data_IF_986378015658
#
_entry.id   IF_986378015658
#
_cell.length_a   1.000
_cell.length_b   1.000
_cell.length_c   1.000
_cell.angle_alpha   90.00
_cell.angle_beta   90.00
_cell.angle_gamma   90.00
#
_symmetry.space_group_name_H-M   'P 1'
#
loop_
_entity.id
_entity.type
_entity.pdbx_description
1 polymer ?
#
# COMPACT_ATOMS: atom_id res chain seq x y z
N UNK A 1 0.03 47.08 -10.91
CA UNK A 1 0.38 45.66 -11.34
C UNK A 1 -0.16 44.95 -10.52
N UNK A 2 -1.18 44.22 -11.01
CA UNK A 2 -2.34 43.28 -10.49
C UNK A 2 -2.27 42.17 -9.89
N UNK A 3 -2.29 42.08 -8.52
CA UNK A 3 -2.95 40.65 -8.22
C UNK A 3 -3.66 39.68 -8.62
N UNK A 4 -4.54 40.13 -9.60
CA UNK A 4 -5.41 39.39 -10.36
C UNK A 4 -4.03 38.24 -11.68
N UNK A 5 -2.81 39.03 -12.31
CA UNK A 5 -1.81 38.32 -12.75
C UNK A 5 -1.28 37.20 -12.07
N UNK A 6 -1.37 36.76 -10.82
CA UNK A 6 -0.55 35.81 -10.28
C UNK A 6 -1.53 34.65 -9.91
N UNK A 7 -2.80 34.88 -10.15
CA UNK A 7 -3.73 33.71 -9.61
C UNK A 7 -4.23 33.20 -10.76
N UNK A 8 -4.11 33.85 -11.99
CA UNK A 8 -4.56 33.04 -13.56
C UNK A 8 -2.49 31.95 -13.68
N UNK A 9 -1.82 32.06 -13.32
CA UNK A 9 -0.75 31.44 -13.60
C UNK A 9 -0.40 29.83 -13.04
N UNK A 10 -1.58 29.87 -11.47
CA UNK A 10 -1.14 28.85 -10.91
C UNK A 10 -2.36 28.22 -11.15
N UNK A 11 -3.41 28.21 -12.42
CA UNK A 11 -4.31 27.53 -12.31
C UNK A 11 -3.81 27.07 -13.49
N UNK A 12 -3.35 27.08 -14.03
CA UNK A 12 -2.05 26.21 -15.22
C UNK A 12 -1.63 25.31 -14.93
N UNK A 13 -1.21 24.79 -13.75
CA UNK A 13 -0.36 24.01 -13.20
C UNK A 13 -1.01 22.96 -12.60
N UNK A 14 -1.32 21.33 -12.92
CA UNK A 14 -1.94 20.18 -12.09
C UNK A 14 -1.14 20.50 -11.19
N UNK A 15 -2.36 19.93 -9.81
CA UNK A 15 -1.79 19.93 -8.53
C UNK A 15 -0.76 18.56 -8.43
N UNK A 16 0.14 18.64 -7.67
CA UNK A 16 0.60 17.63 -6.88
C UNK A 16 0.14 16.12 -7.03
N UNK A 17 -1.16 15.76 -6.34
CA UNK A 17 -1.95 15.20 -6.24
C UNK A 17 -2.45 15.03 -7.53
N UNK A 18 -2.80 15.55 -8.88
CA UNK A 18 -2.47 14.98 -10.43
C UNK A 18 -1.79 14.42 -10.86
N UNK A 19 -0.43 14.85 -10.89
CA UNK A 19 0.98 14.36 -10.70
C UNK A 19 1.24 13.32 -9.94
N UNK A 20 0.91 12.77 -8.89
CA UNK A 20 1.05 11.60 -8.40
C UNK A 20 0.10 10.52 -9.10
N UNK A 21 -1.00 10.98 -9.41
CA UNK A 21 -1.87 9.74 -9.89
C UNK A 21 -1.80 9.46 -11.29
N UNK A 22 -0.70 10.54 -12.02
CA UNK A 22 -0.44 10.16 -13.19
C UNK A 22 0.35 9.13 -13.34
N UNK A 23 1.52 9.44 -12.50
CA UNK A 23 3.31 8.58 -11.79
C UNK A 23 2.90 7.36 -11.50
N UNK A 24 1.63 7.18 -10.49
CA UNK A 24 0.81 5.84 -10.11
C UNK A 24 0.50 5.14 -11.14
N UNK A 25 -0.18 5.18 -12.09
CA UNK A 25 -0.84 4.70 -13.72
C UNK A 25 0.29 4.49 -14.70
N UNK A 26 1.32 5.14 -14.76
CA UNK A 26 2.60 4.92 -15.55
C UNK A 26 3.45 4.17 -14.78
N UNK A 27 3.84 3.86 -13.49
CA UNK A 27 4.62 3.20 -12.61
C UNK A 27 4.07 2.25 -12.62
N UNK A 28 2.41 1.52 -12.40
CA UNK A 28 1.83 0.24 -12.68
C UNK A 28 2.40 -0.30 -13.61
N UNK A 29 1.60 0.06 -14.85
CA UNK A 29 1.90 -0.17 -15.93
C UNK A 29 3.33 -0.83 -16.93
N UNK A 30 4.07 0.27 -16.67
CA UNK A 30 5.66 0.47 -17.61
C UNK A 30 6.50 -0.37 -16.02
N UNK A 31 6.23 -0.34 -15.48
CA UNK A 31 7.24 -0.47 -13.82
C UNK A 31 8.28 0.66 -13.31
N UNK A 32 8.34 0.83 -12.06
CA UNK A 32 8.70 1.87 -11.45
C UNK A 32 10.28 2.19 -12.09
N UNK A 33 11.28 1.33 -12.23
CA UNK A 33 12.56 1.80 -12.89
C UNK A 33 12.37 1.75 -14.04
N UNK A 34 11.35 1.65 -14.71
CA UNK A 34 11.78 2.31 -16.27
C UNK A 34 10.89 3.13 -16.60
N UNK A 35 10.66 4.16 -15.55
CA UNK A 35 10.06 5.53 -15.68
C UNK A 35 10.74 6.37 -15.39
N UNK A 36 11.64 7.41 -16.19
CA UNK A 36 11.84 8.56 -15.94
C UNK A 36 10.71 9.53 -15.57
N UNK A 37 10.91 10.83 -15.09
CA UNK A 37 10.31 11.93 -13.96
C UNK A 37 10.03 12.49 -15.64
N UNK A 38 10.69 12.52 -16.68
CA UNK A 38 10.84 13.24 -17.72
C UNK A 38 9.53 13.05 -18.36
N UNK A 39 9.61 11.50 -18.38
CA UNK A 39 8.27 10.93 -19.26
C UNK A 39 7.13 11.13 -18.32
N UNK A 40 6.98 11.23 -17.16
CA UNK A 40 5.73 11.38 -16.28
C UNK A 40 5.33 12.84 -16.41
N UNK A 41 6.24 13.81 -16.37
CA UNK A 41 5.85 15.26 -16.74
C UNK A 41 5.50 15.39 -18.39
N UNK A 42 6.10 14.89 -19.30
CA UNK A 42 5.79 14.81 -20.76
C UNK A 42 4.12 14.33 -21.48
N UNK A 43 4.12 13.25 -20.01
CA UNK A 43 2.08 12.66 -20.30
C UNK A 43 1.30 13.44 -19.51
N UNK A 44 1.93 14.63 -18.74
CA UNK A 44 1.00 15.10 -18.06
C UNK A 44 0.57 16.74 -19.06
N UNK A 45 -0.56 17.35 -18.88
CA UNK A 45 -0.96 18.14 -19.43
C UNK A 45 0.00 19.41 -19.30
N UNK A 46 0.87 19.19 -18.13
CA UNK A 46 1.40 20.70 -17.65
C UNK A 46 2.63 21.26 -18.51
N UNK A 47 2.89 22.67 -19.06
CA UNK A 47 3.75 22.96 -19.64
C UNK A 47 5.21 23.52 -18.90
N UNK A 48 5.51 22.95 -17.79
CA UNK A 48 6.01 23.31 -16.63
C UNK A 48 6.82 21.59 -16.58
N UNK A 49 8.22 21.73 -16.62
CA UNK A 49 8.84 20.76 -16.53
C UNK A 49 9.32 20.82 -15.48
N UNK A 50 9.90 21.75 -14.92
CA UNK A 50 10.28 22.06 -13.50
C UNK A 50 9.38 21.71 -12.32
N UNK A 51 8.24 21.30 -12.22
CA UNK A 51 7.62 21.05 -11.09
C UNK A 51 7.40 19.69 -10.48
N UNK A 52 7.53 18.46 -11.28
CA UNK A 52 8.02 17.37 -10.98
C UNK A 52 9.25 17.60 -9.61
N UNK A 53 10.10 18.09 -10.12
CA UNK A 53 11.54 18.08 -9.44
C UNK A 53 11.27 19.59 -8.21
N UNK A 54 10.31 20.21 -8.21
CA UNK A 54 10.03 20.68 -7.18
C UNK A 54 9.35 20.52 -6.35
N UNK A 55 8.33 19.74 -6.60
CA UNK A 55 7.68 18.85 -5.41
C UNK A 55 8.21 17.85 -4.92
N UNK A 56 8.50 17.08 -5.87
CA UNK A 56 9.17 15.31 -5.22
C UNK A 56 11.00 15.38 -5.41
N UNK A 57 11.48 16.17 -6.04
CA UNK A 57 13.29 16.16 -6.34
C UNK A 57 13.35 15.27 -7.15
N UNK A 58 13.30 14.01 -6.97
CA UNK A 58 13.46 12.41 -7.06
C UNK A 58 12.57 11.53 -7.42
N UNK A 59 12.80 10.38 -8.61
CA UNK A 59 11.35 9.64 -8.78
C UNK A 59 11.48 8.40 -7.12
N UNK A 60 12.48 8.66 -6.37
CA UNK A 60 12.28 7.83 -5.13
C UNK A 60 11.26 8.89 -4.41
N UNK A 61 11.54 10.44 -4.57
CA UNK A 61 10.59 10.74 -3.98
C UNK A 61 8.75 11.51 -4.26
N UNK A 62 8.74 11.00 -5.39
CA UNK A 62 7.93 10.84 -6.10
C UNK A 62 6.90 9.03 -5.67
N UNK A 63 7.96 8.67 -5.63
CA UNK A 63 7.44 6.93 -5.19
C UNK A 63 7.26 6.97 -3.44
N UNK A 64 7.92 7.59 -2.90
CA UNK A 64 7.59 7.34 -1.18
C UNK A 64 6.57 9.24 -0.74
N UNK A 65 6.28 9.51 -1.35
CA UNK A 65 4.75 10.60 -1.58
C UNK A 65 3.85 10.19 -2.16
N UNK A 66 3.63 8.68 -3.33
CA UNK A 66 2.28 8.10 -3.43
C UNK A 66 2.19 7.23 -2.54
N UNK A 67 3.07 6.57 -2.01
CA UNK A 67 3.04 5.57 -0.73
C UNK A 67 2.40 5.86 0.41
N UNK A 68 2.90 7.01 0.43
CA UNK A 68 2.65 7.86 1.73
C UNK A 68 0.87 8.56 2.20
N UNK A 69 0.63 9.05 0.49
CA UNK A 69 -0.91 10.10 -0.02
C UNK A 69 -1.46 8.06 0.27
N UNK A 70 -1.77 7.20 -0.95
CA UNK A 70 -2.32 5.96 -0.15
C UNK A 70 -2.40 5.40 0.94
N UNK A 71 -1.59 5.05 1.45
CA UNK A 71 -1.13 4.00 3.19
C UNK A 71 -2.15 4.95 3.72
N UNK A 72 -2.70 6.34 4.00
CA UNK A 72 -3.18 7.35 5.18
C UNK A 72 -4.51 6.54 4.81
N UNK A 73 -5.77 6.61 3.76
CA UNK A 73 -6.79 5.89 4.02
C UNK A 73 -6.84 4.47 4.05
N UNK A 74 -5.68 3.79 3.76
CA UNK A 74 -6.01 2.24 3.72
C UNK A 74 -5.32 1.82 5.36
N UNK A 75 -5.37 2.94 6.25
CA UNK A 75 -4.91 2.72 7.47
C UNK A 75 -6.13 3.26 8.07
N UNK A 76 -6.62 3.93 7.60
CA UNK A 76 -7.92 4.64 8.51
C UNK A 76 -8.70 3.49 8.12
N UNK A 77 -8.92 2.68 7.21
CA UNK A 77 -9.77 1.34 6.93
C UNK A 77 -9.57 0.32 7.64
N UNK A 78 -8.06 0.11 8.27
CA UNK A 78 -7.68 -0.58 8.96
C UNK A 78 -7.99 -0.19 10.19
N UNK A 79 -7.83 0.69 10.75
CA UNK A 79 -8.43 0.83 12.09
C UNK A 79 -9.50 0.89 12.41
N UNK A 80 -10.84 1.18 11.60
CA UNK A 80 -12.17 1.09 11.69
C UNK A 80 -12.14 -0.39 11.88
N UNK A 81 -11.77 -1.27 11.35
CA UNK A 81 -12.05 -2.79 10.88
C UNK A 81 -11.19 -3.68 11.99
N UNK A 82 -10.00 -2.91 12.85
CA UNK A 82 -9.67 -3.50 13.91
C UNK A 82 -10.70 -2.67 15.08
N UNK A 83 -10.97 -1.77 15.17
CA UNK A 83 -12.01 -0.99 16.11
C UNK A 83 -13.16 -1.71 16.37
N UNK A 84 -13.88 -2.56 15.32
CA UNK A 84 -14.71 -3.13 14.98
C UNK A 84 -14.62 -4.55 15.71
N UNK A 85 -13.70 -4.93 15.98
CA UNK A 85 -13.49 -6.54 16.68
C UNK A 85 -13.47 -6.47 18.12
N UNK A 86 -14.01 -7.32 18.80
CA UNK A 86 -13.82 -7.43 20.45
C UNK A 86 -12.61 -7.44 20.96
N UNK A 87 -12.81 -7.32 21.91
CA UNK A 87 -11.51 -6.91 23.10
C UNK A 87 -10.92 -7.96 22.85
N UNK A 88 -11.12 -9.25 23.16
CA UNK A 88 -10.27 -10.46 22.79
C UNK A 88 -10.05 -11.28 21.53
N UNK A 89 -9.90 -10.77 20.61
CA UNK A 89 -9.81 -11.15 19.21
C UNK A 89 -9.26 -12.50 18.86
N UNK A 90 -9.03 -13.56 18.27
CA UNK A 90 -8.40 -14.12 17.83
C UNK A 90 -7.59 -13.97 16.52
N UNK A 91 -6.84 -14.33 16.08
CA UNK A 91 -5.56 -14.63 15.34
C UNK A 91 -6.05 -14.33 14.11
N UNK A 92 -6.98 -14.87 13.55
CA UNK A 92 -7.51 -14.79 12.45
C UNK A 92 -8.53 -13.75 12.14
N UNK A 93 -9.12 -13.18 12.96
CA UNK A 93 -10.44 -12.19 13.10
C UNK A 93 -9.33 -11.01 12.54
N UNK A 94 -8.28 -11.04 13.65
CA UNK A 94 -7.09 -9.63 13.22
C UNK A 94 -6.85 -9.91 12.18
N UNK A 95 -6.07 -11.08 11.24
CA UNK A 95 -5.68 -11.05 9.99
C UNK A 95 -6.64 -10.55 8.67
N UNK A 96 -7.99 -11.34 8.77
CA UNK A 96 -8.99 -10.73 8.48
C UNK A 96 -9.34 -9.20 8.09
N UNK A 97 -8.97 -8.70 9.46
CA UNK A 97 -9.46 -7.08 9.18
C UNK A 97 -7.96 -6.83 8.61
N UNK A 98 -6.85 -7.06 8.71
CA UNK A 98 -5.96 -6.36 8.25
C UNK A 98 -5.57 -6.73 6.46
N UNK A 99 -5.93 -8.15 6.23
CA UNK A 99 -6.17 -8.36 4.48
C UNK A 99 -7.40 -7.75 4.04
N UNK A 100 -8.66 -7.43 4.59
CA UNK A 100 -9.29 -6.42 4.15
C UNK A 100 -9.37 -5.46 4.17
N UNK A 101 -8.77 -4.60 4.86
CA UNK A 101 -8.32 -3.16 4.70
C UNK A 101 -7.72 -2.79 3.34
N UNK A 102 -6.58 -3.80 2.80
CA UNK A 102 -5.91 -3.48 1.52
C UNK A 102 -6.84 -4.23 0.25
N UNK A 103 -7.34 -5.19 0.41
CA UNK A 103 -8.06 -5.82 -0.17
C UNK A 103 -9.01 -4.70 -0.91
N UNK A 104 -10.23 -4.39 0.23
CA UNK A 104 -11.57 -3.63 -0.12
C UNK A 104 -10.89 -2.80 -0.89
N UNK A 105 -9.69 -2.25 -0.23
CA UNK A 105 -9.01 -0.45 -1.51
C UNK A 105 -8.93 -1.16 -2.84
N UNK A 106 -8.27 -2.23 -2.90
CA UNK A 106 -8.19 -2.55 -4.48
C UNK A 106 -9.26 -2.53 -5.66
N UNK A 107 -10.43 -2.59 -4.95
CA UNK A 107 -12.06 -2.85 -5.39
C UNK A 107 -12.39 -1.75 -5.26
N UNK A 108 -12.70 -1.67 -4.68
CA UNK A 108 -13.70 0.07 -4.32
C UNK A 108 -13.15 1.51 -4.93
N UNK A 109 -11.29 1.47 -4.51
CA UNK A 109 -10.95 2.38 -5.02
C UNK A 109 -10.53 2.87 -6.35
N UNK A 110 -10.66 3.77 -7.24
CA UNK A 110 -10.07 4.17 -8.84
C UNK A 110 -9.01 3.65 -9.19
N UNK A 111 -7.85 3.92 -8.21
CA UNK A 111 -6.90 3.91 -7.73
C UNK A 111 -6.17 2.40 -7.81
N UNK A 112 -6.84 1.80 -6.51
CA UNK A 112 -6.38 0.61 -5.82
C UNK A 112 -5.59 -0.13 -6.53
N UNK A 113 -6.33 -0.82 -7.64
CA UNK A 113 -5.28 -2.03 -8.68
C UNK A 113 -3.94 -1.05 -9.25
N UNK A 114 -3.45 -0.45 -9.59
CA UNK A 114 -2.46 0.85 -9.83
C UNK A 114 -1.22 0.65 -8.67
N UNK A 115 -2.28 0.76 -7.37
CA UNK A 115 -1.43 1.10 -5.62
C UNK A 115 -0.87 -0.40 -5.96
N UNK A 116 -1.82 -1.29 -5.71
CA UNK A 116 -1.38 -2.87 -5.44
C UNK A 116 -0.06 -3.14 -6.38
N UNK A 117 -0.46 -2.63 -7.81
CA UNK A 117 0.79 -3.18 -8.46
C UNK A 117 2.32 -2.77 -8.06
N UNK A 118 2.16 -1.21 -7.80
CA UNK A 118 3.43 -0.12 -6.94
C UNK A 118 3.85 -0.75 -6.25
N UNK A 119 2.95 -1.05 -5.33
CA UNK A 119 3.23 -1.39 -4.26
C UNK A 119 3.89 -2.75 -3.83
N UNK A 120 3.65 -3.55 -4.82
CA UNK A 120 4.46 -5.31 -5.15
C UNK A 120 5.44 -5.27 -5.77
N UNK A 121 6.08 -3.96 -6.34
CA UNK A 121 7.28 -3.85 -7.02
C UNK A 121 8.52 -3.18 -5.91
N UNK A 122 7.76 -2.51 -4.53
CA UNK A 122 8.56 -1.70 -4.08
C UNK A 122 8.64 -2.76 -3.20
N UNK A 123 7.94 -3.89 -2.62
CA UNK A 123 7.96 -4.87 -1.83
C UNK A 123 9.24 -5.76 -1.86
N UNK A 124 9.10 -6.41 -3.41
CA UNK A 124 10.62 -6.89 -4.12
C UNK A 124 11.60 -6.40 -4.06
N UNK A 125 11.60 -4.63 -4.58
CA UNK A 125 13.02 -3.82 -4.64
C UNK A 125 12.95 -2.94 -3.71
N UNK A 126 13.07 -2.90 -2.78
CA UNK A 126 13.14 -1.86 -1.50
C UNK A 126 14.07 -0.87 -1.40
N UNK A 127 14.80 -1.09 -2.20
CA UNK A 127 16.09 0.15 -2.56
C UNK A 127 15.40 0.93 -3.82
N UNK A 128 14.07 1.06 -4.41
CA UNK A 128 13.43 1.88 -5.24
C UNK A 128 12.98 2.83 -4.61
N UNK A 129 13.03 2.98 -2.91
CA UNK A 129 12.86 3.87 -2.32
C UNK A 129 14.11 4.89 -2.18
N UNK A 130 15.01 4.56 -2.49
CA UNK A 130 16.37 4.33 -1.72
C UNK A 130 16.57 4.50 -0.16
N UNK A 131 17.53 5.62 0.01
CA UNK A 131 16.67 6.38 1.55
C UNK A 131 16.00 6.59 2.34
N UNK A 132 14.98 7.04 1.47
CA UNK A 132 13.24 7.39 1.91
C UNK A 132 12.92 6.42 2.91
N UNK A 133 12.26 6.47 4.33
CA UNK A 133 11.46 6.16 4.87
C UNK A 133 9.82 6.70 4.31
N UNK A 134 8.94 5.71 4.17
CA UNK A 134 7.41 5.99 4.83
C UNK A 134 7.14 6.67 6.27
N UNK A 135 6.42 7.83 5.70
CA UNK A 135 6.24 8.54 7.61
C UNK A 135 5.56 8.13 8.03
N UNK A 136 5.85 8.01 9.71
CA UNK A 136 5.61 7.27 10.73
C UNK A 136 3.86 7.64 10.97
N UNK A 137 3.59 8.32 10.94
CA UNK A 137 2.16 8.87 11.13
C UNK A 137 1.09 7.61 10.71
N UNK A 138 1.52 7.55 9.06
CA UNK A 138 1.24 6.52 8.39
C UNK A 138 1.42 4.70 8.67
N UNK A 139 2.20 4.82 9.41
CA UNK A 139 2.96 3.53 9.90
C UNK A 139 1.33 3.21 11.24
N UNK A 140 0.87 3.72 11.91
CA UNK A 140 0.31 3.67 13.14
C UNK A 140 -0.43 2.10 12.92
N UNK A 141 -1.32 2.14 11.96
CA UNK A 141 -2.43 0.76 11.79
C UNK A 141 -1.76 -0.21 11.90
N UNK A 142 -0.09 -0.13 11.05
CA UNK A 142 0.72 -1.09 10.97
C UNK A 142 0.95 -1.96 12.30
N UNK A 143 1.42 -0.76 13.06
CA UNK A 143 2.17 -1.20 14.50
C UNK A 143 1.21 -1.91 15.58
N UNK A 144 -0.01 -1.43 15.18
CA UNK A 144 -1.57 -1.39 16.00
C UNK A 144 -1.74 -3.89 15.62
N UNK A 145 -1.66 -3.43 14.61
CA UNK A 145 -1.58 -5.13 13.57
C UNK A 145 -0.91 -5.77 14.33
N UNK A 146 0.30 -5.44 14.15
CA UNK A 146 1.69 -6.02 14.88
C UNK A 146 1.72 -6.38 16.50
N UNK A 147 1.08 -5.62 16.85
CA UNK A 147 0.91 -6.15 18.68
C UNK A 147 -0.37 -6.68 18.80
N UNK A 148 -1.52 -6.31 18.20
CA UNK A 148 -2.43 -7.45 18.50
C UNK A 148 -1.90 -8.87 18.00
N UNK A 149 -1.20 -8.91 16.95
CA UNK A 149 -0.67 -10.60 16.54
C UNK A 149 0.21 -10.62 17.41
N UNK A 150 0.95 -10.10 18.04
CA UNK A 150 1.97 -10.28 19.12
C UNK A 150 1.33 -11.04 20.34
N UNK A 151 0.10 -10.27 20.67
CA UNK A 151 -0.62 -10.48 21.54
C UNK A 151 -1.76 -11.82 21.35
N UNK A 152 -2.08 -12.35 20.75
CA UNK A 152 -3.00 -13.32 19.86
C UNK A 152 -2.02 -14.30 19.72
N UNK A 153 -0.62 -14.08 19.35
CA UNK A 153 -0.02 -15.58 19.23
C UNK A 153 1.02 -15.74 20.25
N UNK A 154 0.83 -15.48 21.49
CA UNK A 154 1.31 -16.05 22.93
C UNK A 154 1.40 -17.55 22.68
N UNK A 155 2.23 -18.63 23.29
CA UNK A 155 3.56 -17.64 23.46
C UNK A 155 4.62 -17.91 22.58
N UNK A 156 4.54 -17.46 21.24
CA UNK A 156 5.24 -17.05 20.69
C UNK A 156 5.90 -15.86 20.90
N UNK A 157 7.31 -15.26 20.82
CA UNK A 157 8.24 -13.97 21.07
C UNK A 157 7.60 -13.30 20.08
N UNK A 158 7.22 -12.18 20.22
CA UNK A 158 7.31 -11.28 19.48
C UNK A 158 7.94 -11.03 18.19
N UNK A 159 9.45 -10.96 18.16
CA UNK A 159 10.39 -10.88 17.27
C UNK A 159 10.46 -12.01 16.14
N UNK A 160 9.61 -13.42 16.05
CA UNK A 160 8.87 -14.40 15.88
C UNK A 160 7.53 -14.36 14.56
N UNK A 161 6.99 -13.65 15.45
CA UNK A 161 5.60 -12.61 14.85
C UNK A 161 5.93 -12.05 14.04
N UNK A 162 6.75 -10.95 14.03
CA UNK A 162 7.09 -9.05 13.39
C UNK A 162 7.84 -10.29 11.99
N UNK A 163 8.61 -11.17 12.37
CA UNK A 163 9.18 -11.84 11.01
C UNK A 163 8.46 -12.45 10.05
N UNK A 164 7.30 -13.41 10.71
CA UNK A 164 6.13 -13.89 9.94
C UNK A 164 5.34 -13.05 9.48
N UNK A 165 5.18 -12.08 10.31
CA UNK A 165 4.14 -11.04 9.73
C UNK A 165 4.69 -9.98 8.23
N UNK A 166 5.63 -9.71 8.51
CA UNK A 166 7.21 -9.34 7.12
C UNK A 166 6.47 -10.50 6.08
N UNK A 167 6.98 -11.67 6.44
CA UNK A 167 6.43 -12.24 5.53
C UNK A 167 5.31 -13.00 4.72
N UNK A 168 4.08 -12.53 5.44
CA UNK A 168 2.65 -12.87 5.23
C UNK A 168 2.42 -11.08 4.75
N UNK A 169 2.67 -10.23 5.10
CA UNK A 169 2.53 -8.56 4.56
C UNK A 169 3.25 -9.16 2.80
N UNK A 170 3.86 -9.76 2.37
CA UNK A 170 4.32 -9.95 1.03
C UNK A 170 3.89 -10.74 0.32
N UNK A 171 3.48 -11.67 1.14
CA UNK A 171 2.46 -12.97 0.42
C UNK A 171 0.94 -12.21 0.12
N UNK A 172 0.63 -11.49 0.77
CA UNK A 172 -0.56 -10.73 0.67
C UNK A 172 -0.52 -9.76 -0.32
N UNK A 173 0.45 -8.95 -0.22
CA UNK A 173 0.62 -7.93 -1.44
C UNK A 173 0.90 -8.52 -2.63
N UNK A 174 1.57 -9.54 -2.96
CA UNK A 174 2.10 -10.34 -4.08
C UNK A 174 0.72 -10.80 -4.32
N UNK A 175 -0.36 -11.92 -3.75
CA UNK A 175 -1.34 -12.67 -4.18
C UNK A 175 -2.50 -11.59 -4.86
N UNK A 176 -2.77 -9.98 -3.92
CA UNK A 176 -3.21 -9.05 -4.59
C UNK A 176 -3.13 -8.96 -5.56
N UNK A 177 -1.66 -8.32 -5.82
CA UNK A 177 -1.32 -7.70 -7.23
C UNK A 177 -1.77 -8.65 -8.57
N UNK A 178 -1.10 -9.76 -8.62
CA UNK A 178 -1.68 -10.92 -8.87
C UNK A 178 -2.71 -10.97 -9.42
N UNK A 179 -3.91 -11.19 -8.30
CA UNK A 179 -5.55 -10.83 -8.13
C UNK A 179 -5.92 -9.73 -9.24
N UNK A 180 -5.78 -8.19 -9.31
CA UNK A 180 -5.78 -7.49 -10.03
C UNK A 180 -5.50 -7.38 -11.58
N UNK A 181 -4.42 -8.14 -11.57
CA UNK A 181 -3.77 -8.41 -13.11
C UNK A 181 -4.48 -9.44 -13.69
N UNK A 182 -5.00 -10.46 -12.91
CA UNK A 182 -6.02 -11.47 -13.70
C UNK A 182 -7.06 -11.28 -13.56
N UNK A 183 -7.67 -10.89 -12.65
CA UNK A 183 -9.37 -10.54 -12.26
C UNK A 183 -9.35 -9.18 -13.16
N UNK A 184 -10.52 -8.98 -13.83
CA UNK A 184 -11.01 -8.00 -14.53
C UNK A 184 -11.76 -7.22 -13.76
N UNK A 185 -11.78 -5.73 -13.86
CA UNK A 185 -13.44 -4.84 -13.46
C UNK A 185 -14.56 -5.46 -13.98
N UNK A 186 -15.39 -5.40 -12.74
CA UNK A 186 -16.73 -5.89 -12.97
C UNK A 186 -17.24 -6.12 -11.61
N UNK A 187 -18.66 -6.71 -11.96
CA UNK A 187 -19.57 -7.21 -10.94
C UNK A 187 -18.75 -8.38 -9.99
N UNK A 188 -18.33 -8.82 -10.58
CA UNK A 188 -17.71 -9.93 -9.69
C UNK A 188 -16.86 -10.27 -9.06
N UNK A 189 -15.56 -8.84 -9.45
CA UNK A 189 -14.61 -8.94 -8.64
C UNK A 189 -14.64 -8.42 -7.24
N UNK A 190 -15.56 -7.88 -6.73
CA UNK A 190 -15.86 -7.58 -5.02
C UNK A 190 -15.97 -9.22 -4.19
N UNK A 191 -16.78 -9.65 -5.13
CA UNK A 191 -16.99 -11.14 -4.54
C UNK A 191 -15.77 -12.13 -4.25
N UNK A 192 -14.83 -12.19 -5.55
CA UNK A 192 -13.85 -13.02 -5.67
C UNK A 192 -12.56 -11.79 -4.85
N UNK A 193 -12.54 -11.36 -4.53
CA UNK A 193 -11.70 -10.12 -3.70
C UNK A 193 -11.97 -11.24 -2.53
N UNK A 194 -13.44 -10.94 -1.67
CA UNK A 194 -13.96 -10.95 -0.40
C UNK A 194 -13.50 -12.46 -0.24
N UNK A 195 -13.68 -13.54 -1.49
CA UNK A 195 -13.03 -14.80 -1.04
C UNK A 195 -11.55 -15.20 -0.92
N UNK A 196 -10.21 -13.98 -1.83
CA UNK A 196 -9.44 -14.05 -1.70
C UNK A 196 -8.89 -13.68 -0.33
N UNK A 197 -9.63 -12.67 0.54
CA UNK A 197 -9.23 -11.94 1.88
C UNK A 197 -9.43 -13.32 2.47
N UNK A 198 -10.76 -13.87 2.93
CA UNK A 198 -10.79 -14.90 3.40
C UNK A 198 -9.75 -16.36 3.53
N UNK A 199 -9.54 -16.57 1.90
CA UNK A 199 -8.15 -17.09 1.92
C UNK A 199 -7.19 -17.16 2.57
N UNK A 200 -6.50 -15.85 2.10
CA UNK A 200 -4.86 -15.25 3.25
C UNK A 200 -5.13 -14.87 3.79
N UNK A 201 -6.47 -14.85 4.88
CA UNK A 201 -6.42 -14.11 6.68
C UNK A 201 -6.49 -16.03 6.90
N UNK A 202 -7.22 -16.80 6.74
CA UNK A 202 -6.94 -18.11 6.69
C UNK A 202 -5.26 -18.99 7.10
N UNK A 203 -4.23 -18.79 5.84
CA UNK A 203 -3.45 -18.80 5.53
C UNK A 203 -2.26 -18.12 6.48
N UNK A 204 -2.59 -16.45 6.75
CA UNK A 204 -1.54 -15.79 7.61
C UNK A 204 -1.81 -16.21 9.14
N UNK A 205 -3.23 -16.46 9.54
CA UNK A 205 -3.44 -17.17 11.17
C UNK A 205 -2.33 -18.13 11.22
N UNK A 206 -2.73 -19.35 10.47
CA UNK A 206 -1.84 -20.38 10.58
C UNK A 206 -0.87 -20.45 10.34
N UNK A 207 -0.02 -19.49 9.31
CA UNK A 207 1.42 -19.63 9.24
C UNK A 207 1.88 -18.41 10.59
N UNK A 208 1.40 -17.35 10.94
CA UNK A 208 1.83 -16.60 12.05
C UNK A 208 1.80 -17.35 13.52
N UNK A 209 0.73 -18.18 13.42
CA UNK A 209 0.96 -18.26 14.90
C UNK A 209 1.05 -20.11 15.03
N UNK A 210 1.51 -20.52 14.08
CA UNK A 210 2.21 -22.01 13.71
C UNK A 210 3.36 -22.05 14.84
N UNK A 211 3.77 -23.26 15.28
CA UNK A 211 4.77 -23.90 16.70
C UNK A 211 6.09 -23.73 16.15
N UNK A 212 7.14 -23.13 16.74
CA UNK A 212 8.63 -23.26 16.43
C UNK A 212 8.75 -25.00 15.93
N UNK A 213 9.65 -25.20 14.95
CA UNK A 213 10.53 -26.29 14.87
C UNK A 213 11.25 -26.78 16.27
N UNK A 214 10.80 -27.62 16.73
CA UNK A 214 11.55 -28.45 18.25
C UNK A 214 13.08 -28.93 17.29
N UNK A 215 14.00 -27.81 17.88
CA UNK A 215 15.10 -28.16 17.52
C UNK A 215 15.50 -29.12 17.94
N UNK A 216 15.97 -30.17 17.02
CA UNK A 216 16.73 -31.79 17.68
C UNK A 216 18.19 -31.47 17.74
N UNK A 217 18.52 -30.72 18.77
CA UNK A 217 20.01 -30.88 19.08
C UNK A 217 21.08 -32.58 18.57
#
# INVERSE_FOLDING_TARGET
VSAAGQRQRDDASGTPDELLDLAERIFAKRGVENVALTQIVAASTQRNRSAMHYHFGSREGVLSALLDRRLAPINARREALLDALPARSDIIAITRATVAALGQTVVEEPWGRDYISVLAQVRFRPQLLGERALEDEHLTGVRRTRRLMAEAARPLRAAVVTERLRWFTDAVVFAMARWARETPPGPKAAAAMDALIERLAAFGAAGVAAALPISTE
#
